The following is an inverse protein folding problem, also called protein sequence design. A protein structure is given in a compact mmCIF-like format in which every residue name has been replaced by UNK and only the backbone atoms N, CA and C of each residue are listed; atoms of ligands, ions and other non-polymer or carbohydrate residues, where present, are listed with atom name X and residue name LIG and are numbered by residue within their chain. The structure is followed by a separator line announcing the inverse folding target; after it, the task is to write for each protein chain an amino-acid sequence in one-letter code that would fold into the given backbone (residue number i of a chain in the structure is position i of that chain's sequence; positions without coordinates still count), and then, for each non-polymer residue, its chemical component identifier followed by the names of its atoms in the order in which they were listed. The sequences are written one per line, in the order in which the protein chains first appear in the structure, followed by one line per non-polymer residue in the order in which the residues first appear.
data_IF_971565166755
#
_entry.id   IF_971565166755
#
_cell.length_a   1.000
_cell.length_b   1.000
_cell.length_c   1.000
_cell.angle_alpha   90.00
_cell.angle_beta   90.00
_cell.angle_gamma   90.00
#
_symmetry.space_group_name_H-M   'P 1'
#
loop_
_entity.id
_entity.type
_entity.pdbx_description
1 polymer ?
#
# COMPACT_ATOMS: atom_id res chain seq x y z
N UNK A 1 5.70 12.19 5.77
CA UNK A 1 5.41 12.78 4.47
C UNK A 1 6.66 11.82 3.89
N UNK A 2 6.02 11.48 2.38
CA UNK A 2 6.70 10.80 1.28
C UNK A 2 7.83 11.69 0.96
N UNK A 3 9.24 11.04 0.92
CA UNK A 3 9.99 12.01 0.31
C UNK A 3 10.11 12.40 -1.19
N UNK A 4 10.23 13.69 -1.46
CA UNK A 4 9.57 14.04 -3.10
C UNK A 4 10.24 13.49 -4.30
N UNK A 5 11.22 12.76 -4.40
CA UNK A 5 11.64 11.59 -5.02
C UNK A 5 10.77 10.26 -5.60
N UNK A 6 10.23 10.17 -3.99
CA UNK A 6 9.77 8.78 -4.35
C UNK A 6 8.24 8.86 -5.85
N UNK A 7 7.95 10.56 -5.26
CA UNK A 7 6.71 10.47 -6.75
C UNK A 7 7.06 11.07 -8.31
N UNK A 8 7.93 11.42 -8.04
CA UNK A 8 8.39 11.56 -9.78
C UNK A 8 9.17 10.59 -10.33
N UNK A 9 10.32 9.60 -9.65
CA UNK A 9 10.60 8.32 -9.96
C UNK A 9 9.71 6.97 -10.33
N UNK A 10 9.12 6.60 -9.63
CA UNK A 10 8.07 5.60 -10.12
C UNK A 10 6.92 6.13 -10.83
N UNK A 11 6.74 6.78 -11.68
CA UNK A 11 5.40 6.72 -12.54
C UNK A 11 3.97 6.75 -12.08
N UNK A 12 4.24 7.57 -10.67
CA UNK A 12 2.51 7.66 -10.05
C UNK A 12 1.81 8.44 -11.19
N UNK A 13 0.69 8.29 -11.45
CA UNK A 13 0.04 9.88 -12.24
C UNK A 13 -1.23 10.62 -11.30
N UNK A 14 0.14 11.63 -10.82
CA UNK A 14 -0.28 12.42 -10.11
C UNK A 14 -2.28 13.17 -10.73
N UNK A 15 -3.20 12.35 -10.00
CA UNK A 15 -4.33 12.96 -10.44
C UNK A 15 -5.21 13.02 -9.25
N UNK A 16 -6.11 13.97 -9.29
CA UNK A 16 -6.55 14.60 -7.74
C UNK A 16 -7.60 13.32 -7.49
N UNK A 17 -7.73 12.30 -8.24
CA UNK A 17 -8.62 11.10 -7.98
C UNK A 17 -7.94 9.97 -7.70
N UNK A 18 -6.38 9.57 -7.78
CA UNK A 18 -5.61 8.18 -7.47
C UNK A 18 -5.03 8.72 -6.12
N UNK A 19 -5.21 7.38 -5.36
CA UNK A 19 -4.68 7.51 -4.08
C UNK A 19 -3.14 6.67 -4.32
N UNK A 20 -2.40 6.27 -3.05
CA UNK A 20 -1.23 5.55 -3.32
C UNK A 20 -1.26 5.08 -1.34
N UNK A 21 -1.09 3.53 -1.55
CA UNK A 21 -0.87 3.38 0.06
C UNK A 21 0.15 2.64 -0.34
N UNK A 22 1.26 2.98 0.75
CA UNK A 22 2.32 2.43 1.19
C UNK A 22 2.33 1.38 2.11
N UNK A 23 3.17 0.24 1.80
CA UNK A 23 3.19 -1.14 2.55
C UNK A 23 4.63 -1.36 2.98
N UNK A 24 5.15 -1.21 4.15
CA UNK A 24 6.40 -1.61 4.37
C UNK A 24 6.50 -3.02 5.06
N UNK A 25 7.55 -3.70 4.75
CA UNK A 25 7.25 -5.33 5.59
C UNK A 25 8.67 -5.23 6.17
N UNK A 26 8.95 -5.09 7.64
CA UNK A 26 10.05 -5.21 8.52
C UNK A 26 9.76 -6.59 9.39
N UNK A 27 10.95 -7.30 9.62
CA UNK A 27 11.12 -7.89 10.56
C UNK A 27 11.30 -7.94 12.20
N UNK A 28 10.65 -7.89 12.80
CA UNK A 28 10.91 -7.43 14.52
C UNK A 28 11.88 -8.14 14.63
N UNK A 29 12.76 -7.58 14.83
CA UNK A 29 14.48 -8.03 14.91
C UNK A 29 14.58 -7.71 16.30
N UNK A 30 15.53 -7.97 17.58
CA UNK A 30 16.25 -7.51 18.52
C UNK A 30 16.67 -6.53 18.99
N UNK A 31 16.11 -4.99 18.96
CA UNK A 31 16.90 -4.07 18.66
C UNK A 31 16.69 -3.01 17.76
N UNK A 32 17.57 -2.15 17.44
CA UNK A 32 17.66 -0.88 16.52
C UNK A 32 17.45 -1.66 15.39
N UNK A 33 17.70 -2.42 15.26
CA UNK A 33 17.90 -3.48 13.39
C UNK A 33 16.78 -4.32 12.80
N UNK A 34 15.88 -3.36 13.35
CA UNK A 34 14.33 -4.05 11.85
C UNK A 34 14.65 -3.85 10.75
N UNK A 35 14.84 -4.59 10.35
CA UNK A 35 15.43 -5.06 8.80
C UNK A 35 14.30 -5.10 7.75
N UNK A 36 14.16 -4.53 6.19
CA UNK A 36 13.32 -4.76 5.44
C UNK A 36 12.64 -6.50 5.25
N UNK A 37 11.92 -6.66 4.92
CA UNK A 37 11.08 -8.35 4.30
C UNK A 37 11.06 -8.30 3.58
N UNK A 38 10.76 -9.18 2.39
CA UNK A 38 10.28 -9.30 1.52
C UNK A 38 9.47 -10.17 1.16
N UNK A 39 7.65 -9.59 0.69
CA UNK A 39 6.71 -9.68 1.23
C UNK A 39 6.02 -9.76 -0.54
N UNK A 40 5.06 -11.25 -0.66
CA UNK A 40 3.88 -11.00 -1.48
C UNK A 40 2.79 -9.85 -0.93
N UNK A 41 2.53 -8.54 -1.66
CA UNK A 41 1.58 -7.94 -1.19
C UNK A 41 0.21 -7.88 -2.42
N UNK A 42 -0.83 -8.46 -1.56
CA UNK A 42 -2.17 -8.07 -2.68
C UNK A 42 -2.96 -7.22 -1.87
N UNK A 43 -4.16 -6.46 -2.03
CA UNK A 43 -5.27 -5.84 -1.90
C UNK A 43 -6.00 -5.30 -3.24
N UNK A 44 -7.35 -4.67 -1.95
CA UNK A 44 -8.71 -4.63 -2.54
C UNK A 44 -9.12 -3.48 -2.04
N UNK A 45 -9.75 -2.67 -2.21
CA UNK A 45 -10.51 -1.14 -1.67
C UNK A 45 -11.89 -1.39 -1.87
N UNK A 46 -12.98 -1.64 -1.36
CA UNK A 46 -14.42 -1.34 -0.83
C UNK A 46 -15.08 0.06 -0.67
N UNK A 47 -15.68 0.23 -1.32
CA UNK A 47 -16.75 1.88 -1.24
C UNK A 47 -18.03 1.14 -0.51
N UNK A 48 -18.49 2.18 0.38
CA UNK A 48 -19.85 1.89 0.95
C UNK A 48 -21.29 1.52 -0.21
N UNK A 49 -21.16 1.61 -0.98
CA UNK A 49 -22.14 1.29 -2.28
C UNK A 49 -21.78 -0.47 -2.37
N UNK A 50 -20.59 -0.93 -2.08
CA UNK A 50 -19.87 -2.07 -2.31
C UNK A 50 -19.49 -2.41 -3.04
N UNK A 51 -19.20 -1.55 -3.97
CA UNK A 51 -18.33 -1.65 -5.39
C UNK A 51 -16.52 -2.20 -4.51
N UNK A 52 -16.22 -2.76 -5.70
CA UNK A 52 -14.51 -3.53 -4.86
C UNK A 52 -13.72 -3.19 -6.22
N UNK A 53 -12.55 -2.60 -6.46
CA UNK A 53 -11.49 -2.48 -7.01
C UNK A 53 -10.41 -3.17 -6.47
N UNK A 54 -9.15 -3.59 -7.29
CA UNK A 54 -7.82 -4.34 -7.34
C UNK A 54 -7.18 -3.16 -6.63
N UNK A 55 -5.91 -3.04 -5.82
CA UNK A 55 -5.05 -2.16 -5.61
C UNK A 55 -4.20 -2.49 -6.84
N UNK A 56 -2.97 -1.57 -7.65
CA UNK A 56 -2.00 -2.03 -8.19
C UNK A 56 -0.93 -2.08 -7.66
N UNK A 57 -0.56 -2.89 -6.77
CA UNK A 57 1.12 -2.84 -5.85
C UNK A 57 1.98 -3.01 -7.13
N UNK A 58 3.19 -1.87 -7.09
CA UNK A 58 4.53 -2.15 -7.22
C UNK A 58 5.63 -2.16 -6.29
N UNK A 59 6.40 -3.15 -6.01
CA UNK A 59 7.51 -3.19 -5.15
C UNK A 59 8.64 -2.16 -5.80
N UNK A 60 9.61 -1.57 -4.65
CA UNK A 60 10.50 -0.16 -5.04
C UNK A 60 11.50 -0.84 -3.97
N UNK A 61 12.15 -0.56 -4.66
CA UNK A 61 13.63 -0.86 -3.41
C UNK A 61 14.94 -0.12 -3.27
N UNK A 62 15.16 0.64 -2.69
CA UNK A 62 15.96 1.66 -2.70
C UNK A 62 17.04 1.27 -1.00
N UNK A 63 18.15 1.11 -1.45
CA UNK A 63 19.18 0.99 -0.70
C UNK A 63 18.63 -0.75 0.21
N UNK A 64 18.95 -1.08 1.29
CA UNK A 64 18.34 -1.31 2.14
C UNK A 64 17.01 -1.77 2.65
N UNK A 65 15.80 -0.77 1.93
CA UNK A 65 14.43 -0.44 2.07
C UNK A 65 13.64 -0.67 1.14
N UNK A 66 12.54 -1.86 1.32
CA UNK A 66 11.61 -2.48 0.53
C UNK A 66 10.41 -1.52 0.98
N UNK A 67 9.39 -1.33 -0.16
CA UNK A 67 8.24 -0.70 0.13
C UNK A 67 7.49 -1.22 -1.51
N UNK A 68 5.81 -1.38 -0.76
CA UNK A 68 5.11 -2.10 -2.10
C UNK A 68 3.73 -0.64 -2.01
N UNK A 69 4.35 -0.01 -3.26
CA UNK A 69 3.37 1.05 -3.72
C UNK A 69 2.34 0.57 -4.20
N UNK A 70 1.04 0.60 -3.48
CA UNK A 70 -0.57 0.33 -4.04
C UNK A 70 -1.27 1.66 -4.75
N UNK A 71 -1.50 1.66 -6.27
CA UNK A 71 -2.49 3.12 -6.79
C UNK A 71 -4.03 2.31 -6.79
N UNK A 72 -4.97 3.13 -6.19
CA UNK A 72 -6.36 2.75 -6.46
C UNK A 72 -7.23 4.08 -6.57
N UNK A 73 -8.37 4.33 -7.29
CA UNK A 73 -8.61 5.43 -7.49
C UNK A 73 -9.91 5.28 -6.61
N UNK A 74 -10.22 6.84 -6.57
CA UNK A 74 -11.13 7.17 -5.31
C UNK A 74 -12.22 8.40 -6.14
N UNK A 75 -12.98 8.69 -5.79
CA UNK A 75 -13.88 9.83 -5.77
C UNK A 75 -13.99 10.74 -4.75
N UNK A 76 -14.41 11.98 -4.36
CA UNK A 76 -14.33 13.33 -4.00
C UNK A 76 -15.24 12.69 -2.38
N UNK A 77 -14.56 12.92 -1.34
CA UNK A 77 -15.51 12.45 -0.18
C UNK A 77 -16.16 11.39 0.04
N UNK A 78 -14.96 10.13 -0.66
CA UNK A 78 -15.21 8.54 -0.55
C UNK A 78 -14.56 7.75 0.17
N UNK A 79 -15.31 6.95 1.30
CA UNK A 79 -14.93 6.36 2.13
C UNK A 79 -14.33 4.94 1.70
N UNK A 80 -13.28 4.58 1.92
CA UNK A 80 -13.02 3.52 1.03
C UNK A 80 -12.24 2.21 2.58
N UNK A 81 -12.97 0.97 2.30
CA UNK A 81 -12.54 0.11 3.14
C UNK A 81 -11.44 -0.84 2.42
N UNK A 82 -10.15 -0.76 2.84
CA UNK A 82 -8.67 -1.61 2.38
C UNK A 82 -8.95 -2.98 2.98
N UNK A 83 -8.62 -3.68 2.05
CA UNK A 83 -8.15 -5.01 2.41
C UNK A 83 -7.15 -5.83 2.05
N UNK A 84 -6.00 -5.11 2.52
CA UNK A 84 -4.44 -5.97 2.34
C UNK A 84 -3.71 -7.21 2.71
N UNK A 85 -3.57 -8.09 1.85
CA UNK A 85 -3.09 -9.59 2.19
C UNK A 85 -1.60 -9.16 2.46
N UNK A 86 -0.44 -9.09 3.66
CA UNK A 86 0.71 -9.53 3.70
C UNK A 86 1.13 -10.91 3.73
N UNK A 87 1.99 -11.75 2.73
CA UNK A 87 2.83 -12.59 2.98
C UNK A 87 4.20 -13.09 2.45
N UNK A 88 4.81 -12.53 3.95
CA UNK A 88 6.39 -13.00 3.84
C UNK A 88 6.66 -14.18 3.44
N UNK A 89 6.07 -15.28 3.99
CA UNK A 89 6.56 -16.64 3.47
C UNK A 89 5.40 -17.15 2.10
N UNK A 90 5.60 -17.35 1.61
CA UNK A 90 4.93 -18.29 0.67
C UNK A 90 4.41 -19.74 0.86
N UNK A 91 4.96 -19.72 1.99
CA UNK A 91 4.06 -21.13 2.68
C UNK A 91 3.18 -21.40 4.03
N UNK A 92 3.30 -20.05 3.91
CA UNK A 92 2.33 -19.51 5.30
C UNK A 92 0.66 -18.96 4.77
N UNK A 93 0.40 -18.85 5.58
CA UNK A 93 -0.81 -17.82 5.51
C UNK A 93 -0.86 -16.61 5.35
N UNK A 94 -0.92 -15.39 4.70
CA UNK A 94 -1.11 -14.23 4.41
C UNK A 94 -1.59 -13.49 6.14
N UNK A 95 -1.04 -12.33 6.73
CA UNK A 95 -1.39 -11.42 7.46
C UNK A 95 -2.28 -10.48 6.57
N UNK A 96 -3.54 -10.75 7.58
CA UNK A 96 -5.08 -9.49 6.95
C UNK A 96 -4.95 -8.14 7.62
N UNK A 97 -4.59 -7.30 6.98
CA UNK A 97 -4.53 -5.75 7.08
C UNK A 97 -6.16 -4.87 6.49
N UNK A 98 -6.75 -4.66 7.21
CA UNK A 98 -7.98 -4.15 7.58
C UNK A 98 -7.77 -2.75 8.21
N UNK A 99 -8.60 -1.66 7.56
CA UNK A 99 -8.40 -0.40 7.47
C UNK A 99 -9.41 0.68 6.83
N UNK A 100 -10.18 1.77 6.96
CA UNK A 100 -10.88 2.33 6.89
C UNK A 100 -10.72 4.00 6.67
N UNK A 101 -10.30 4.55 5.30
CA UNK A 101 -9.94 5.97 5.68
C UNK A 101 -10.83 6.72 4.44
N UNK A 102 -11.64 8.16 4.35
CA UNK A 102 -12.07 8.56 3.48
C UNK A 102 -11.27 9.77 2.98
N UNK A 103 -11.40 9.76 1.66
CA UNK A 103 -10.41 10.41 0.51
C UNK A 103 -11.18 11.78 0.22
N UNK A 104 -10.12 12.45 0.02
CA UNK A 104 -10.79 14.43 -0.55
C UNK A 104 -10.23 14.50 -2.00
N UNK A 105 -10.83 14.86 -3.01
CA UNK A 105 -10.36 15.30 -3.93
C UNK A 105 -10.05 16.54 -4.25
N UNK A 106 -8.46 17.15 -4.27
CA UNK A 106 -8.37 18.29 -4.13
C UNK A 106 -7.87 19.05 -5.46
#
# INVERSE_FOLDING_TARGET
VLKPEISSHYQLVRSRFQGVINIAVMDKGTGDKSKAHTAIVSGTTRNLLGQRQKVSFKEIREGDSIYYLGSFRFNNEEMLTFEVNVQPDPNKAPYKVKFQKKFYAD
#
